data_IF_991240644538
#
_entry.id   IF_991240644538
#
_cell.length_a   1.000
_cell.length_b   1.000
_cell.length_c   1.000
_cell.angle_alpha   90.00
_cell.angle_beta   90.00
_cell.angle_gamma   90.00
#
_symmetry.space_group_name_H-M   'P 1'
#
loop_
_entity.id
_entity.type
_entity.pdbx_description
1 polymer ?
#
# COMPACT_ATOMS: atom_id res chain seq x y z
N UNK A 1 -3.63 0.71 3.67
CA UNK A 1 -3.66 -0.69 3.80
C UNK A 1 -3.62 -1.58 2.33
N UNK A 2 -2.79 -1.72 1.49
CA UNK A 2 -2.99 -2.87 0.57
C UNK A 2 -3.75 -4.31 1.24
N UNK A 3 -4.37 -4.90 0.03
CA UNK A 3 -4.52 -6.28 -0.12
C UNK A 3 -3.50 -6.87 -0.36
N UNK A 4 -3.09 -8.24 0.34
CA UNK A 4 -1.97 -8.79 -0.01
C UNK A 4 -2.40 -9.49 -1.71
N UNK A 5 -3.60 -10.28 -1.74
CA UNK A 5 -3.55 -10.82 -2.50
C UNK A 5 -4.38 -10.29 -4.05
N UNK A 6 -4.98 -8.66 -4.09
CA UNK A 6 -5.73 -8.67 -4.78
C UNK A 6 -5.67 -6.73 -5.43
N UNK A 7 -4.99 -6.35 -6.69
CA UNK A 7 -4.83 -5.08 -6.92
C UNK A 7 -6.05 -3.95 -6.15
N UNK A 8 -5.81 -3.40 -5.63
CA UNK A 8 -6.74 -1.85 -5.09
C UNK A 8 -8.54 -2.72 -4.92
N UNK A 9 -8.10 -4.47 -4.08
CA UNK A 9 -9.13 -4.91 -3.54
C UNK A 9 -10.47 -5.06 -4.45
N UNK A 10 -11.67 -4.46 -4.09
CA UNK A 10 -12.95 -4.71 -4.46
C UNK A 10 -13.26 -2.87 -5.00
N UNK A 11 -12.60 -2.25 -5.63
CA UNK A 11 -12.63 -1.18 -5.63
C UNK A 11 -13.96 -0.60 -6.65
N UNK A 12 -13.87 -1.81 -7.55
CA UNK A 12 -14.76 -1.77 -8.95
C UNK A 12 -16.34 -2.28 -8.23
N UNK A 13 -16.30 -2.63 -6.84
CA UNK A 13 -17.38 -3.41 -6.30
C UNK A 13 -17.96 -2.59 -5.41
N UNK A 14 -17.33 -1.12 -5.06
CA UNK A 14 -17.98 -0.19 -4.19
C UNK A 14 -17.43 -0.29 -2.59
N UNK A 15 -16.35 -1.19 -2.43
CA UNK A 15 -16.73 -1.34 -1.23
C UNK A 15 -15.36 0.06 -0.65
N UNK A 16 -15.88 0.62 0.73
CA UNK A 16 -15.25 1.80 1.09
C UNK A 16 -13.76 1.63 2.18
N UNK A 17 -13.05 0.49 1.38
CA UNK A 17 -11.60 0.45 2.80
C UNK A 17 -10.83 1.36 2.31
N UNK A 18 -9.48 1.68 2.83
CA UNK A 18 -8.80 3.20 2.64
C UNK A 18 -8.04 2.55 1.11
N UNK A 19 -7.77 1.10 0.55
CA UNK A 19 -7.17 1.03 -1.08
C UNK A 19 -8.20 1.58 -1.77
N UNK A 20 -9.27 0.87 -1.85
CA UNK A 20 -10.23 1.94 -3.01
C UNK A 20 -10.66 2.79 -2.56
N UNK A 21 -10.59 3.65 -1.63
CA UNK A 21 -10.76 5.00 -2.28
C UNK A 21 -9.66 5.65 -2.73
N UNK A 22 -8.34 5.35 -2.35
CA UNK A 22 -7.13 5.82 -3.20
C UNK A 22 -7.40 5.31 -4.62
N UNK A 23 -8.02 4.18 -4.86
CA UNK A 23 -7.89 3.61 -6.85
C UNK A 23 -8.80 4.03 -7.44
N UNK A 24 -9.92 5.05 -6.50
CA UNK A 24 -11.09 5.77 -7.05
C UNK A 24 -10.43 7.51 -7.04
N UNK A 25 -9.86 7.87 -6.68
CA UNK A 25 -9.15 9.33 -6.77
C UNK A 25 -7.63 9.70 -7.39
N UNK A 26 -6.86 8.27 -7.79
CA UNK A 26 -5.97 8.52 -8.61
C UNK A 26 -5.66 7.18 -9.40
N UNK A 27 -4.96 7.32 -10.34
CA UNK A 27 -4.33 6.59 -11.16
C UNK A 27 -3.57 5.56 -10.36
N UNK A 28 -3.55 5.38 -9.37
CA UNK A 28 -2.95 3.96 -8.83
C UNK A 28 -3.09 2.54 -9.31
N UNK A 29 -4.97 2.53 -9.54
CA UNK A 29 -5.32 1.18 -10.07
C UNK A 29 -4.11 0.77 -11.49
N UNK A 30 -3.50 1.70 -12.22
CA UNK A 30 -2.53 1.53 -13.41
C UNK A 30 -1.74 1.34 -13.13
N UNK A 31 -1.17 1.36 -11.71
CA UNK A 31 0.05 0.61 -11.19
C UNK A 31 0.02 -0.63 -10.00
N UNK A 32 -1.49 -1.32 -10.28
CA UNK A 32 -1.76 -2.10 -9.57
C UNK A 32 -2.42 -3.60 -10.52
N UNK A 33 -2.79 -2.98 -11.36
CA UNK A 33 -4.28 -3.57 -11.99
C UNK A 33 -3.52 -4.36 -13.45
N UNK A 34 -2.87 -5.73 -13.40
CA UNK A 34 -2.54 -6.08 -14.52
C UNK A 34 -3.10 -6.02 -15.77
N UNK A 35 -3.80 -4.89 -15.91
CA UNK A 35 -4.68 -4.53 -17.61
C UNK A 35 -3.14 -3.75 -18.58
N UNK A 36 -3.07 -5.05 -18.84
CA UNK A 36 -2.34 -5.16 -20.43
C UNK A 36 -1.21 -3.94 -20.74
N UNK A 37 -0.81 -2.90 -19.54
CA UNK A 37 -0.25 -2.31 -19.66
C UNK A 37 1.07 -2.28 -19.35
N UNK A 38 1.98 -1.76 -19.92
CA UNK A 38 3.64 -1.67 -19.94
C UNK A 38 4.21 -0.99 -18.48
N UNK A 39 3.17 -0.72 -17.88
CA UNK A 39 3.34 0.71 -16.53
C UNK A 39 3.17 -0.47 -15.16
N UNK A 40 2.83 -1.92 -15.59
CA UNK A 40 2.30 -2.60 -14.50
C UNK A 40 3.54 -2.88 -14.02
N UNK A 41 4.54 -2.68 -12.88
CA UNK A 41 5.59 -3.06 -12.73
C UNK A 41 5.93 -3.86 -11.71
N UNK A 42 4.68 -4.07 -10.87
CA UNK A 42 4.66 -5.23 -9.90
C UNK A 42 3.55 -6.69 -10.23
N UNK A 43 3.71 -7.82 -9.93
CA UNK A 43 2.52 -8.81 -10.49
C UNK A 43 1.98 -8.99 -8.83
N UNK A 44 1.15 -9.18 -8.67
CA UNK A 44 0.30 -9.24 -7.67
C UNK A 44 0.17 -11.24 -7.21
N UNK A 45 -0.03 -12.03 -5.98
CA UNK A 45 0.17 -11.24 -5.00
C UNK A 45 1.72 -10.94 -4.50
N UNK A 46 1.30 -9.73 -3.13
CA UNK A 46 2.45 -9.34 -2.58
C UNK A 46 3.35 -10.05 -1.69
N UNK A 47 4.51 -9.97 -1.80
CA UNK A 47 5.63 -11.07 -1.18
C UNK A 47 4.89 -10.79 0.25
N UNK A 48 5.67 -11.50 1.32
CA UNK A 48 5.19 -10.90 2.58
C UNK A 48 5.66 -9.95 3.24
N UNK A 49 7.10 -10.15 3.08
CA UNK A 49 7.91 -8.35 3.27
C UNK A 49 8.03 -7.68 2.13
N UNK A 50 7.44 -7.99 1.22
CA UNK A 50 7.46 -7.17 0.07
C UNK A 50 6.64 -5.58 0.17
N UNK A 51 6.76 -4.62 -0.86
CA UNK A 51 5.77 -3.89 -1.01
C UNK A 51 5.61 -3.14 -2.39
N UNK A 52 5.09 -2.56 -3.14
CA UNK A 52 5.08 -1.93 -4.50
C UNK A 52 4.99 -0.30 -4.20
N UNK A 53 6.57 0.45 -5.06
CA UNK A 53 6.28 1.68 -4.90
C UNK A 53 6.19 1.79 -6.38
N UNK A 54 4.87 2.77 -6.34
CA UNK A 54 3.94 3.52 -6.98
C UNK A 54 4.83 4.87 -7.03
N UNK A 55 5.67 5.48 -7.66
CA UNK A 55 5.63 6.57 -8.08
C UNK A 55 5.46 7.51 -8.87
N UNK A 56 4.97 8.84 -8.29
CA UNK A 56 4.40 9.90 -9.18
C UNK A 56 2.62 9.38 -9.66
N UNK A 57 1.85 9.23 -8.54
CA UNK A 57 0.48 8.76 -8.65
C UNK A 57 -0.35 9.98 -8.59
N UNK A 58 -0.86 10.32 -9.48
CA UNK A 58 -2.05 11.53 -9.53
C UNK A 58 -3.05 11.04 -9.23
N UNK A 59 -3.19 12.39 -8.27
CA UNK A 59 -4.49 12.31 -7.40
C UNK A 59 -5.26 13.85 -8.18
N UNK A 60 -6.31 13.23 -8.75
CA UNK A 60 -7.58 13.86 -9.60
C UNK A 60 -8.81 13.96 -9.03
N UNK A 61 -9.25 13.43 -7.80
CA UNK A 61 -10.40 13.38 -7.06
C UNK A 61 -10.34 13.58 -5.98
N UNK A 62 -11.44 14.34 -4.90
CA UNK A 62 -11.70 14.84 -3.55
C UNK A 62 -11.91 13.09 -3.05
N UNK A 63 -11.93 12.96 -1.90
CA UNK A 63 -12.68 12.44 -1.06
C UNK A 63 -14.14 11.79 -1.23
N UNK A 64 -14.52 10.64 -0.53
CA UNK A 64 -15.60 9.67 -0.45
C UNK A 64 -16.88 11.06 0.56
N UNK A 65 -16.39 11.61 1.38
CA UNK A 65 -17.44 12.78 2.08
C UNK A 65 -17.86 13.92 1.00
N UNK A 66 -16.96 13.76 -0.43
CA UNK A 66 -17.32 15.15 -1.22
C UNK A 66 -18.15 14.78 -2.07
N UNK A 67 -18.31 13.39 -2.34
CA UNK A 67 -18.83 12.46 -3.58
C UNK A 67 -17.70 12.43 -4.45
N UNK A 68 -16.01 12.22 -4.43
CA UNK A 68 -15.02 12.17 -5.56
C UNK A 68 -15.01 13.26 -6.82
N UNK A 69 -15.44 14.35 -6.35
CA UNK A 69 -15.38 15.45 -7.49
C UNK A 69 -14.13 15.81 -7.48
N UNK A 70 -13.96 16.00 -9.13
CA UNK A 70 -12.40 16.53 -9.09
C UNK A 70 -12.01 17.95 -8.68
N UNK A 71 -10.59 17.68 -8.36
CA UNK A 71 -10.02 18.72 -7.96
C UNK A 71 -9.48 19.52 -8.70
N UNK A 72 -9.54 21.10 -8.36
CA UNK A 72 -9.20 21.99 -8.72
C UNK A 72 -7.79 22.37 -9.39
N UNK A 73 -7.19 21.52 -8.40
CA UNK A 73 -5.32 20.83 -8.42
C UNK A 73 -5.05 19.72 -8.80
N UNK A 74 -4.37 19.03 -9.66
CA UNK A 74 -4.09 17.51 -9.25
C UNK A 74 -3.07 17.51 -8.64
N UNK A 75 -2.49 16.64 -7.70
CA UNK A 75 -1.35 16.31 -7.35
C UNK A 75 -0.59 14.94 -7.60
N UNK A 76 0.20 15.17 -7.75
CA UNK A 76 1.23 13.88 -7.48
C UNK A 76 1.90 13.59 -6.55
N UNK A 77 1.86 11.90 -6.08
CA UNK A 77 2.28 11.80 -4.75
C UNK A 77 2.71 10.28 -4.76
N UNK A 78 3.87 10.25 -3.66
CA UNK A 78 4.65 8.90 -4.09
C UNK A 78 3.82 7.77 -3.10
N UNK A 79 3.41 6.78 -3.63
CA UNK A 79 2.39 5.54 -2.93
C UNK A 79 3.08 4.12 -2.61
N UNK A 80 3.16 4.02 -1.36
CA UNK A 80 3.34 2.54 -0.84
C UNK A 80 2.56 1.80 -0.31
N UNK A 81 2.23 0.55 -0.90
CA UNK A 81 1.42 -0.35 -1.28
C UNK A 81 1.88 -1.49 -0.44
N UNK A 82 1.79 -1.44 0.88
CA UNK A 82 2.04 -2.81 2.13
C UNK A 82 1.13 -3.50 2.36
N UNK A 83 0.86 -4.55 2.26
CA UNK A 83 0.21 -5.81 3.12
C UNK A 83 -0.04 -5.47 4.43
N UNK A 84 -1.09 -5.15 5.38
CA UNK A 84 -0.45 -5.46 6.84
C UNK A 84 -1.02 -6.81 6.97
N UNK A 85 -0.66 -7.22 7.93
CA UNK A 85 -0.89 -9.00 8.44
C UNK A 85 -2.18 -9.31 8.74
N UNK A 86 -2.90 -10.56 8.04
CA UNK A 86 -4.42 -10.45 8.35
C UNK A 86 -4.41 -10.90 10.10
N UNK A 87 -5.40 -10.81 11.06
CA UNK A 87 -5.61 -11.07 12.80
C UNK A 87 -4.25 -11.43 13.23
N UNK A 88 -2.96 -10.30 13.01
CA UNK A 88 -1.89 -10.52 13.76
C UNK A 88 -1.92 -11.37 15.44
N UNK A 89 -1.16 -11.55 15.62
CA UNK A 89 -1.24 -12.17 17.38
C UNK A 89 -0.81 -10.51 18.26
N UNK A 90 -1.18 -9.94 19.04
CA UNK A 90 -1.48 -8.87 19.80
C UNK A 90 -1.19 -9.17 20.77
N UNK A 91 0.09 -8.27 21.61
CA UNK A 91 0.51 -7.66 23.09
C UNK A 91 -0.01 -6.90 22.99
N UNK A 92 -0.91 -6.89 24.65
CA UNK A 92 -1.70 -5.94 25.32
C UNK A 92 -0.57 -5.48 26.57
N UNK A 93 -0.01 -4.13 26.31
CA UNK A 93 0.48 -3.29 27.33
C UNK A 93 -0.38 -2.91 28.01
N UNK A 94 -0.23 -2.36 29.04
CA UNK A 94 -0.82 -1.53 29.96
C UNK A 94 0.38 -0.29 30.09
N UNK A 95 -0.35 1.01 29.61
CA UNK A 95 0.41 2.27 29.82
C UNK A 95 0.18 2.80 31.65
N UNK A 96 1.08 3.73 32.29
CA UNK A 96 1.22 3.92 33.10
C UNK A 96 0.05 4.83 33.74
N UNK A 97 -0.98 5.14 32.69
CA UNK A 97 -2.07 6.03 33.26
C UNK A 97 -3.09 5.46 33.17
N UNK A 98 -2.99 3.66 32.98
CA UNK A 98 -4.06 2.69 32.96
C UNK A 98 -4.82 2.32 31.77
N UNK A 99 -4.04 3.15 30.93
CA UNK A 99 -4.79 2.39 29.53
C UNK A 99 -3.78 1.43 28.91
N UNK A 100 -4.61 0.59 28.07
CA UNK A 100 -4.71 -0.39 27.10
C UNK A 100 -4.34 0.09 25.66
N UNK A 101 -2.98 -0.36 25.08
CA UNK A 101 -2.25 -0.63 24.01
C UNK A 101 -2.00 -1.79 23.62
N UNK A 102 -2.23 -2.01 21.88
CA UNK A 102 -2.12 -3.42 21.47
C UNK A 102 -1.10 -2.91 20.43
N UNK A 103 0.05 -3.68 20.28
CA UNK A 103 1.07 -3.89 19.52
C UNK A 103 1.11 -5.02 18.70
N UNK A 104 1.58 -4.81 17.45
CA UNK A 104 2.22 -6.01 17.09
C UNK A 104 2.71 -6.99 17.31
N UNK A 105 2.56 -8.15 17.55
CA UNK A 105 3.43 -9.28 18.38
C UNK A 105 5.03 -9.45 17.35
N UNK A 106 5.97 -8.35 18.06
CA UNK A 106 7.18 -8.69 17.22
C UNK A 106 7.35 -10.16 16.70
N UNK A 107 7.40 -10.10 15.81
CA UNK A 107 8.28 -12.11 15.10
C UNK A 107 9.54 -11.21 15.32
N UNK A 108 10.64 -12.37 16.00
CA UNK A 108 12.24 -12.14 15.86
C UNK A 108 12.32 -12.48 14.43
N UNK A 109 12.86 -11.98 14.06
CA UNK A 109 13.69 -12.68 12.88
C UNK A 109 14.46 -13.85 13.55
N UNK A 110 13.96 -14.98 12.84
CA UNK A 110 14.70 -16.54 12.60
C UNK A 110 16.27 -16.01 11.89
N UNK A 111 17.15 -16.94 12.83
CA UNK A 111 18.76 -16.94 12.33
C UNK A 111 19.12 -16.16 11.14
N UNK A 112 19.98 -14.99 11.41
CA UNK A 112 20.87 -14.47 9.99
C UNK A 112 20.77 -15.46 8.68
N UNK A 113 19.75 -15.71 7.65
CA UNK A 113 20.23 -15.79 6.49
C UNK A 113 20.55 -14.29 5.71
N UNK A 114 21.57 -14.29 5.24
CA UNK A 114 22.17 -13.19 4.34
C UNK A 114 21.02 -13.49 2.83
N UNK A 115 20.46 -12.69 2.89
CA UNK A 115 19.66 -12.11 1.70
C UNK A 115 20.68 -11.04 1.37
N UNK A 116 21.55 -11.28 0.83
CA UNK A 116 22.22 -9.65 -0.15
C UNK A 116 21.11 -8.55 -1.00
N UNK A 117 20.98 -7.54 -0.79
CA UNK A 117 20.11 -6.75 -1.35
C UNK A 117 20.98 -6.46 -2.86
N UNK A 118 20.02 -7.29 -4.00
CA UNK A 118 20.65 -6.92 -5.45
C UNK A 118 19.84 -6.16 -5.93
N UNK A 119 19.23 -4.82 -5.70
CA UNK A 119 18.88 -3.64 -5.98
C UNK A 119 19.81 -2.59 -6.27
N UNK A 120 20.49 -3.02 -7.34
CA UNK A 120 20.83 -1.61 -7.80
C UNK A 120 20.22 -0.69 -8.26
N UNK A 121 19.92 0.47 -7.84
CA UNK A 121 19.36 1.69 -8.50
C UNK A 121 19.96 2.04 -10.05
N UNK A 122 19.49 1.73 -10.99
CA UNK A 122 20.01 2.71 -12.21
C UNK A 122 20.87 4.34 -11.89
N UNK A 123 22.01 4.42 -11.93
CA UNK A 123 21.90 6.01 -11.44
C UNK A 123 21.34 6.49 -12.70
N UNK A 124 20.68 7.02 -13.07
CA UNK A 124 20.26 8.28 -13.98
C UNK A 124 21.67 9.29 -14.02
N UNK A 125 22.12 8.70 -15.73
CA UNK A 125 23.15 9.59 -15.58
C UNK A 125 22.87 11.57 -15.82
N UNK A 126 24.17 11.82 -16.05
CA UNK A 126 24.26 13.06 -16.54
C UNK A 126 24.67 13.21 -17.73
#
# INVERSE_FOLDING_TARGET
MANEKRPGCSYRKGSAAQEENLCRRSNLFQCLDDMESDLVMVKYPIAEFGGIYSPKVLFFRSSEQTGYRFLPKKADVNVLTVAAYRRPKLEEHMCSDGSKVQFLASRQRGPKGRCAPSWEWPRLGE
#
